data_IF_187254234486
#
_entry.id   IF_187254234486
#
_cell.length_a   1.000
_cell.length_b   1.000
_cell.length_c   1.000
_cell.angle_alpha   90.00
_cell.angle_beta   90.00
_cell.angle_gamma   90.00
#
_symmetry.space_group_name_H-M   'P 1'
#
loop_
_entity.id
_entity.type
_entity.pdbx_description
1 polymer ?
#
# COMPACT_ATOMS: atom_id res chain seq x y z
N UNK A 1 -1.36 -6.69 -29.57
CA UNK A 1 -0.59 -6.35 -28.88
C UNK A 1 -0.18 -7.24 -27.98
N UNK A 2 1.24 -7.32 -27.60
CA UNK A 2 1.72 -8.22 -26.07
C UNK A 2 1.13 -7.76 -24.74
N UNK A 3 1.34 -8.53 -24.00
CA UNK A 3 0.89 -8.06 -22.70
C UNK A 3 2.09 -6.84 -22.03
N UNK A 4 3.58 -7.40 -22.43
CA UNK A 4 4.44 -6.93 -21.47
C UNK A 4 4.35 -5.31 -22.24
N UNK A 5 4.04 -5.24 -23.40
CA UNK A 5 3.97 -4.25 -24.04
C UNK A 5 3.06 -3.06 -23.34
N UNK A 6 1.29 -3.91 -23.24
CA UNK A 6 0.60 -3.37 -22.68
C UNK A 6 0.81 -2.44 -21.01
N UNK A 7 1.78 -3.38 -20.42
CA UNK A 7 2.27 -2.92 -19.24
C UNK A 7 3.20 -1.61 -19.35
N UNK A 8 4.22 -1.05 -20.35
CA UNK A 8 5.10 -0.36 -20.57
C UNK A 8 3.98 0.55 -21.09
N UNK A 9 3.25 0.73 -22.04
CA UNK A 9 2.33 1.75 -21.94
C UNK A 9 1.31 2.64 -20.78
N UNK A 10 0.89 1.64 -19.92
CA UNK A 10 0.32 1.45 -18.48
C UNK A 10 1.30 2.74 -17.74
N UNK A 11 2.64 2.52 -18.00
CA UNK A 11 3.49 2.78 -16.85
C UNK A 11 3.58 4.41 -17.52
N UNK A 12 4.12 4.18 -18.75
CA UNK A 12 4.47 5.70 -19.66
C UNK A 12 3.03 6.43 -19.87
N UNK A 13 2.22 6.39 -20.37
CA UNK A 13 1.43 7.11 -21.02
C UNK A 13 0.70 8.00 -19.75
N UNK A 14 0.57 9.14 -20.50
CA UNK A 14 -0.01 10.46 -19.58
C UNK A 14 -0.98 10.39 -19.18
N UNK A 15 -1.70 10.38 -19.50
CA UNK A 15 -3.25 9.39 -19.08
C UNK A 15 -3.74 8.36 -18.02
N UNK A 16 -2.34 7.38 -18.26
CA UNK A 16 -2.43 6.76 -17.51
C UNK A 16 -2.50 7.03 -15.71
N UNK A 17 -3.32 6.55 -15.00
CA UNK A 17 -3.31 7.05 -13.36
C UNK A 17 -1.87 6.45 -12.45
N UNK A 18 -1.31 5.26 -13.24
CA UNK A 18 0.21 4.81 -12.50
C UNK A 18 0.81 6.05 -12.00
N UNK A 19 0.85 6.99 -13.03
CA UNK A 19 1.49 8.05 -12.66
C UNK A 19 0.94 9.33 -11.29
N UNK A 20 0.03 9.10 -11.28
CA UNK A 20 -0.74 9.63 -10.05
C UNK A 20 -0.70 9.20 -9.00
N UNK A 21 -0.64 7.62 -8.65
CA UNK A 21 -0.29 7.19 -7.41
C UNK A 21 1.01 7.70 -6.78
N UNK A 22 0.74 7.81 -5.52
CA UNK A 22 2.12 8.20 -3.97
C UNK A 22 2.84 7.18 -4.21
N UNK A 23 4.26 7.62 -4.33
CA UNK A 23 5.38 6.89 -4.39
C UNK A 23 5.76 5.17 -4.06
N UNK A 24 5.22 5.49 -2.78
CA UNK A 24 5.17 4.17 -2.15
C UNK A 24 4.28 2.87 -3.23
N UNK A 25 3.12 3.36 -3.36
CA UNK A 25 1.77 2.59 -3.74
C UNK A 25 2.29 2.25 -5.28
N UNK A 26 3.20 3.11 -6.23
CA UNK A 26 4.12 3.20 -7.22
C UNK A 26 4.95 1.96 -7.49
N UNK A 27 5.48 1.90 -6.50
CA UNK A 27 7.03 1.21 -5.92
C UNK A 27 6.85 -0.54 -6.09
N UNK A 28 5.32 -0.71 -5.17
CA UNK A 28 4.40 -1.70 -5.27
C UNK A 28 3.93 -2.31 -6.17
N UNK A 29 3.22 -1.60 -6.66
CA UNK A 29 2.72 -2.05 -7.89
C UNK A 29 3.69 -2.13 -8.88
N UNK A 30 4.56 -1.32 -9.30
CA UNK A 30 5.63 -1.60 -10.14
C UNK A 30 6.45 -2.98 -9.41
N UNK A 31 6.65 -3.66 -8.75
CA UNK A 31 7.11 -5.48 -8.35
C UNK A 31 5.83 -6.10 -8.86
N UNK A 32 4.72 -6.04 -8.86
CA UNK A 32 3.61 -6.63 -9.05
C UNK A 32 3.75 -6.11 -10.57
N UNK A 33 3.54 -5.67 -11.39
CA UNK A 33 3.67 -5.66 -12.97
C UNK A 33 5.31 -5.92 -13.58
N UNK A 34 5.89 -5.87 -12.83
CA UNK A 34 7.61 -6.28 -13.31
C UNK A 34 7.42 -7.90 -13.33
N UNK A 35 6.69 -8.73 -12.31
CA UNK A 35 6.26 -9.91 -12.44
C UNK A 35 5.46 -10.71 -13.34
N UNK A 36 4.68 -9.72 -13.64
CA UNK A 36 3.42 -10.00 -14.46
C UNK A 36 4.32 -9.87 -16.26
N UNK A 37 4.98 -8.85 -16.27
CA UNK A 37 5.79 -8.97 -17.46
C UNK A 37 7.08 -10.12 -17.58
N UNK A 38 7.31 -10.45 -16.33
CA UNK A 38 8.57 -11.63 -16.58
C UNK A 38 7.74 -12.73 -16.54
N UNK A 39 6.74 -13.51 -16.15
CA UNK A 39 6.49 -14.85 -15.92
C UNK A 39 5.72 -14.84 -17.53
N UNK A 40 4.83 -13.06 -17.31
CA UNK A 40 3.62 -13.60 -18.94
C UNK A 40 3.46 -12.76 -20.43
N UNK A 41 4.71 -11.56 -20.08
CA UNK A 41 4.41 -10.44 -20.54
C UNK A 41 4.85 -11.06 -22.24
N UNK A 42 5.70 -11.94 -22.32
CA UNK A 42 5.40 -12.49 -24.08
C UNK A 42 4.09 -12.95 -24.62
N UNK A 43 3.22 -13.23 -23.72
CA UNK A 43 1.73 -13.11 -24.29
C UNK A 43 1.18 -12.57 -25.65
N UNK A 44 0.50 -12.98 -26.41
CA UNK A 44 -0.10 -12.06 -27.01
C UNK A 44 -1.53 -11.70 -26.56
N UNK A 45 -2.02 -10.78 -26.32
CA UNK A 45 -3.55 -10.59 -25.40
C UNK A 45 -4.95 -11.38 -26.55
N UNK A 46 -4.52 -11.42 -27.88
CA UNK A 46 -5.38 -11.95 -28.60
C UNK A 46 -5.66 -13.65 -28.44
N UNK A 47 -4.40 -14.13 -28.04
CA UNK A 47 -4.22 -15.39 -27.64
C UNK A 47 -4.67 -16.15 -26.14
N UNK A 48 -4.80 -15.13 -25.11
CA UNK A 48 -4.94 -14.98 -23.71
C UNK A 48 -6.93 -15.14 -23.72
N UNK A 49 -6.91 -16.42 -22.98
CA UNK A 49 -8.48 -17.13 -22.96
C UNK A 49 -8.66 -16.90 -21.12
N UNK A 50 -10.00 -17.12 -20.57
CA UNK A 50 -10.36 -17.14 -19.83
C UNK A 50 -9.48 -18.06 -18.67
N UNK A 51 -9.69 -19.53 -19.69
CA UNK A 51 -8.29 -20.47 -19.26
C UNK A 51 -7.14 -20.52 -18.46
N UNK A 52 -6.69 -19.52 -19.41
CA UNK A 52 -5.30 -19.00 -19.18
C UNK A 52 -5.54 -17.96 -17.90
N UNK A 53 -6.08 -17.49 -17.54
CA UNK A 53 -6.02 -16.12 -16.84
C UNK A 53 -6.21 -16.93 -15.51
N UNK A 54 -7.52 -17.64 -15.62
CA UNK A 54 -7.52 -19.07 -14.49
C UNK A 54 -6.24 -19.82 -13.82
N UNK A 55 -5.38 -20.10 -15.26
CA UNK A 55 -3.97 -21.12 -15.01
C UNK A 55 -2.96 -20.20 -14.25
N UNK A 56 -3.17 -19.01 -14.31
CA UNK A 56 -2.05 -17.85 -13.91
C UNK A 56 -2.14 -17.54 -12.81
N UNK A 57 -3.88 -17.67 -12.16
CA UNK A 57 -3.98 -17.43 -10.81
C UNK A 57 -3.45 -18.74 -9.85
N UNK A 58 -3.84 -19.98 -10.61
CA UNK A 58 -3.30 -20.98 -9.95
C UNK A 58 -1.78 -21.40 -9.71
N UNK A 59 -1.32 -20.83 -10.90
CA UNK A 59 0.23 -20.39 -10.97
C UNK A 59 0.81 -19.45 -9.55
N UNK A 60 0.08 -18.30 -9.88
CA UNK A 60 0.38 -17.81 -8.60
C UNK A 60 -0.09 -17.83 -6.87
N UNK A 61 -1.13 -19.28 -6.96
CA UNK A 61 -1.32 -19.66 -5.71
C UNK A 61 0.11 -20.43 -5.08
N UNK A 62 0.15 -20.98 -5.72
CA UNK A 62 1.23 -21.80 -5.55
C UNK A 62 1.06 -23.12 -4.33
N UNK A 63 1.59 -23.66 -3.94
CA UNK A 63 2.07 -25.14 -2.80
C UNK A 63 1.72 -24.46 -1.43
N UNK A 64 1.69 -23.22 -1.55
CA UNK A 64 1.73 -22.69 0.18
C UNK A 64 0.15 -21.66 0.22
N UNK A 65 -0.43 -21.80 -1.18
CA UNK A 65 -2.31 -21.48 -1.15
C UNK A 65 -1.67 -19.33 -0.63
N UNK A 66 -0.70 -18.99 -1.99
CA UNK A 66 -0.59 -17.42 -1.37
C UNK A 66 -1.84 -16.83 -2.10
N UNK A 67 -3.15 -16.81 -1.63
CA UNK A 67 -4.25 -16.10 -2.17
C UNK A 67 -3.91 -14.69 -2.15
N UNK A 68 -3.36 -13.88 -1.22
CA UNK A 68 -3.79 -12.67 -1.00
C UNK A 68 -2.48 -12.31 -2.50
N UNK A 69 -1.84 -12.84 -2.48
CA UNK A 69 -0.19 -12.56 -4.07
C UNK A 69 -1.24 -13.00 -5.25
N UNK A 70 -1.95 -13.74 -5.51
CA UNK A 70 -2.39 -14.18 -6.57
C UNK A 70 -3.46 -13.23 -6.61
N UNK A 71 -4.34 -12.83 -5.85
CA UNK A 71 -5.52 -12.26 -5.91
C UNK A 71 -4.81 -10.47 -6.40
N UNK A 72 -3.52 -9.72 -5.46
CA UNK A 72 -3.54 -8.70 -5.73
C UNK A 72 -2.40 -9.09 -7.11
N UNK A 73 -2.50 -9.62 -8.04
CA UNK A 73 -1.58 -9.70 -9.26
C UNK A 73 -2.45 -9.99 -10.14
N UNK A 74 -3.56 -10.70 -10.24
CA UNK A 74 -4.91 -10.93 -10.98
C UNK A 74 -5.71 -9.48 -10.94
N UNK A 75 -5.75 -8.49 -9.49
CA UNK A 75 -5.92 -7.28 -9.44
C UNK A 75 -5.50 -6.30 -10.60
N UNK A 76 -3.91 -6.28 -10.55
CA UNK A 76 -3.33 -5.70 -11.58
C UNK A 76 -3.87 -5.75 -13.30
N UNK A 77 -3.79 -7.21 -13.23
CA UNK A 77 -3.88 -7.51 -14.76
C UNK A 77 -5.88 -7.21 -15.16
N UNK A 78 -6.41 -6.87 -13.86
CA UNK A 78 -7.51 -6.09 -14.24
C UNK A 78 -7.50 -4.80 -14.75
N UNK A 79 -6.53 -4.06 -13.56
CA UNK A 79 -6.24 -2.45 -13.88
C UNK A 79 -5.83 -2.50 -15.69
N UNK A 80 -5.33 -3.39 -15.76
CA UNK A 80 -4.19 -3.30 -17.29
C UNK A 80 -5.29 -3.20 -18.47
N UNK A 81 -5.93 -4.19 -18.29
CA UNK A 81 -6.80 -4.59 -19.11
C UNK A 81 -8.35 -3.46 -19.24
N UNK A 82 -8.34 -2.87 -17.99
CA UNK A 82 -9.23 -1.41 -18.01
C UNK A 82 -8.90 -0.25 -19.08
N UNK A 83 -7.40 -0.15 -18.54
CA UNK A 83 -6.81 1.08 -19.11
C UNK A 83 -6.39 0.29 -20.29
N UNK A 84 -6.44 -0.81 -21.13
CA UNK A 84 -5.98 -0.52 -22.44
C UNK A 84 -7.39 -0.54 -22.69
N UNK A 85 -8.49 -0.93 -22.30
CA UNK A 85 -9.67 -1.12 -22.98
C UNK A 85 -10.04 0.77 -23.48
N UNK A 86 -10.02 1.37 -22.00
CA UNK A 86 -10.59 2.67 -21.67
C UNK A 86 -9.76 3.66 -22.53
N UNK A 87 -8.22 3.45 -22.35
CA UNK A 87 -7.67 5.04 -22.77
C UNK A 87 -6.92 4.25 -24.32
N UNK A 88 -6.24 3.12 -24.24
CA UNK A 88 -5.85 2.61 -25.71
C UNK A 88 -6.98 1.93 -26.63
N UNK A 89 -8.06 1.96 -26.12
CA UNK A 89 -9.48 1.83 -26.96
C UNK A 89 -9.12 0.08 -28.01
N UNK A 90 -8.50 -0.62 -27.44
CA UNK A 90 -7.87 -1.58 -27.59
C UNK A 90 -8.92 -3.32 -26.86
N UNK A 91 -9.32 -3.52 -28.46
CA UNK A 91 -10.66 -4.75 -28.32
C UNK A 91 -9.87 -5.81 -27.27
N UNK A 92 -8.89 -6.03 -27.36
CA UNK A 92 -8.39 -8.02 -26.68
C UNK A 92 -8.31 -7.09 -25.40
N UNK A 93 -8.06 -5.85 -25.09
CA UNK A 93 -8.15 -5.26 -23.74
C UNK A 93 -9.90 -5.74 -23.07
N UNK A 94 -10.71 -4.69 -23.84
CA UNK A 94 -11.82 -5.30 -23.46
C UNK A 94 -12.12 -6.11 -23.17
N UNK A 95 -12.34 -7.39 -24.40
CA UNK A 95 -12.54 -8.76 -24.36
C UNK A 95 -11.94 -9.65 -22.35
N UNK A 96 -10.70 -9.13 -22.40
CA UNK A 96 -10.07 -9.52 -21.45
C UNK A 96 -10.51 -9.14 -20.17
N UNK A 97 -10.92 -7.97 -19.95
CA UNK A 97 -11.69 -7.03 -19.14
C UNK A 97 -13.00 -7.70 -18.45
N UNK A 98 -13.56 -7.81 -19.53
CA UNK A 98 -15.18 -8.80 -19.51
C UNK A 98 -14.73 -10.09 -18.63
N UNK A 99 -13.98 -10.97 -19.57
CA UNK A 99 -13.38 -11.95 -19.18
C UNK A 99 -13.07 -12.07 -17.68
N UNK A 100 -12.30 -11.34 -17.72
CA UNK A 100 -11.88 -11.22 -15.51
C UNK A 100 -12.62 -10.45 -14.44
N UNK A 101 -13.78 -10.25 -15.45
CA UNK A 101 -14.79 -9.60 -14.79
C UNK A 101 -16.24 -10.87 -14.31
N UNK A 102 -16.21 -11.84 -15.34
CA UNK A 102 -17.05 -13.03 -14.99
C UNK A 102 -16.29 -13.94 -14.48
N UNK A 103 -14.91 -14.13 -14.20
CA UNK A 103 -14.32 -14.87 -13.45
C UNK A 103 -14.29 -14.78 -11.80
N UNK A 104 -14.46 -15.71 -10.98
CA UNK A 104 -13.94 -16.13 -9.81
C UNK A 104 -13.10 -16.19 -9.15
N UNK A 105 -12.55 -15.59 -8.14
CA UNK A 105 -11.18 -16.26 -7.91
C UNK A 105 -11.28 -16.23 -6.12
N UNK A 106 -10.60 -16.81 -5.61
CA UNK A 106 -10.87 -17.05 -3.61
C UNK A 106 -10.24 -15.49 -3.30
N UNK A 107 -10.71 -15.34 -2.42
CA UNK A 107 -10.02 -13.88 -1.62
C UNK A 107 -10.34 -14.20 -0.06
N UNK A 108 -9.04 -13.70 0.46
CA UNK A 108 -8.95 -13.99 2.17
C UNK A 108 -9.70 -12.68 2.34
N UNK A 109 -10.90 -13.37 3.62
CA UNK A 109 -11.51 -12.61 4.34
C UNK A 109 -10.59 -11.42 4.71
N UNK A 110 -11.39 -10.00 5.53
CA UNK A 110 -10.32 -9.28 6.39
C UNK A 110 -10.08 -9.81 7.75
N UNK A 111 -9.10 -9.48 7.72
CA UNK A 111 -8.36 -9.60 9.75
C UNK A 111 -8.52 -8.97 10.76
N UNK A 112 -9.01 -9.20 11.44
CA UNK A 112 -9.15 -8.04 12.60
C UNK A 112 -9.04 -8.28 13.82
N UNK A 113 -7.28 -8.69 13.65
CA UNK A 113 -7.15 -8.59 14.99
C UNK A 113 -6.59 -7.21 15.16
N UNK A 114 -6.49 -6.28 16.51
CA UNK A 114 -6.32 -5.09 17.02
C UNK A 114 -5.36 -5.72 18.21
N UNK A 115 -4.14 -5.19 18.11
CA UNK A 115 -2.81 -4.98 19.06
C UNK A 115 -3.50 -4.85 20.60
N UNK A 116 -3.35 -5.91 21.64
CA UNK A 116 -3.20 -5.14 22.62
C UNK A 116 -2.69 -4.30 23.69
N UNK A 117 -2.66 -3.80 24.70
CA UNK A 117 -1.80 -2.93 25.46
C UNK A 117 -0.78 -3.89 26.03
N UNK A 118 -1.10 -4.86 26.02
CA UNK A 118 0.40 -5.88 26.67
C UNK A 118 0.81 -6.28 25.46
N UNK A 119 0.71 -6.65 24.22
CA UNK A 119 1.28 -7.06 23.33
C UNK A 119 2.33 -5.50 22.80
N UNK A 120 1.75 -4.23 23.25
CA UNK A 120 2.23 -2.96 22.47
C UNK A 120 3.98 -2.79 23.43
N UNK A 121 3.68 -3.14 25.12
CA UNK A 121 4.40 -2.89 26.28
C UNK A 121 5.51 -4.19 25.99
N UNK A 122 4.96 -5.27 25.25
CA UNK A 122 6.04 -6.62 25.40
C UNK A 122 6.77 -6.20 24.32
N UNK A 123 6.18 -5.14 22.64
CA UNK A 123 7.39 -4.80 21.85
C UNK A 123 8.36 -3.45 22.41
N UNK A 124 7.91 -2.90 23.30
CA UNK A 124 8.40 -2.21 23.85
C UNK A 124 9.48 -2.22 24.59
N UNK A 125 9.22 -3.28 25.93
CA UNK A 125 10.45 -4.03 26.32
C UNK A 125 11.61 -4.67 25.38
N UNK A 126 11.08 -5.50 24.74
CA UNK A 126 11.71 -6.26 23.74
C UNK A 126 12.51 -4.87 22.87
N UNK A 127 12.41 -3.96 22.11
CA UNK A 127 13.13 -3.16 21.89
C UNK A 127 13.87 -2.37 22.49
N UNK A 128 13.85 -2.37 23.75
CA UNK A 128 14.70 -1.60 24.78
C UNK A 128 15.78 -2.78 25.15
N UNK A 129 15.88 -3.70 25.32
CA UNK A 129 16.59 -5.11 25.57
C UNK A 129 17.97 -5.00 24.07
N UNK A 130 17.16 -5.20 22.95
CA UNK A 130 17.72 -4.56 21.98
C UNK A 130 18.54 -3.49 21.82
N UNK A 131 18.36 -2.11 22.58
CA UNK A 131 19.17 -1.19 22.21
C UNK A 131 18.56 0.10 21.44
N UNK A 132 17.10 -0.41 20.94
CA UNK A 132 16.53 -0.17 19.69
C UNK A 132 15.44 1.04 20.32
N UNK A 133 15.59 2.52 21.25
CA UNK A 133 14.71 3.25 21.97
C UNK A 133 13.65 3.80 21.10
N UNK A 134 14.30 4.31 19.49
CA UNK A 134 13.40 4.63 18.64
C UNK A 134 12.34 3.96 18.16
N UNK A 135 12.48 2.70 18.34
CA UNK A 135 11.75 1.60 18.22
C UNK A 135 9.87 1.38 19.29
N UNK A 136 10.51 1.36 20.22
CA UNK A 136 10.18 1.81 21.55
C UNK A 136 9.02 2.71 21.34
N UNK A 137 9.88 3.81 21.10
CA UNK A 137 9.03 5.70 21.44
C UNK A 137 7.57 4.86 19.98
N UNK A 138 8.26 4.91 18.79
CA UNK A 138 7.37 4.35 17.65
C UNK A 138 6.25 4.05 18.02
N UNK A 139 6.23 2.43 18.50
CA UNK A 139 5.57 1.41 19.23
C UNK A 139 4.54 2.14 20.18
N UNK A 140 5.28 3.00 20.80
CA UNK A 140 4.08 3.54 21.97
C UNK A 140 3.65 4.62 21.73
N UNK A 141 4.10 5.34 20.32
CA UNK A 141 2.95 6.55 19.79
C UNK A 141 1.95 5.83 18.79
N UNK A 142 2.66 4.68 18.24
CA UNK A 142 1.24 4.35 17.15
C UNK A 142 0.17 3.63 18.53
N UNK A 143 0.53 3.22 19.33
CA UNK A 143 -0.26 2.50 19.96
C UNK A 143 -1.53 3.05 20.72
N UNK A 144 -0.46 4.52 21.44
CA UNK A 144 -1.85 5.70 22.48
C UNK A 144 -2.49 6.59 21.65
N UNK A 145 -1.71 7.14 20.48
CA UNK A 145 -2.38 8.15 19.13
C UNK A 145 -3.15 7.38 18.59
N UNK A 146 -3.42 5.93 18.29
CA UNK A 146 -3.96 5.48 16.89
C UNK A 146 -3.51 5.26 15.79
N UNK A 147 -2.23 6.13 15.62
CA UNK A 147 -1.94 6.49 14.50
C UNK A 147 -1.14 5.13 13.72
N UNK A 148 -1.04 4.77 12.32
CA UNK A 148 -0.61 4.16 11.16
C UNK A 148 0.92 4.72 11.61
N UNK A 149 1.72 3.07 10.74
CA UNK A 149 3.30 3.84 11.36
C UNK A 149 3.76 4.56 10.69
N UNK A 150 3.25 5.16 9.10
CA UNK A 150 3.26 6.10 8.41
C UNK A 150 3.25 7.67 8.97
N UNK A 151 2.86 7.53 9.56
CA UNK A 151 2.32 8.64 10.25
C UNK A 151 3.23 8.63 11.43
N UNK A 152 3.79 7.93 12.14
CA UNK A 152 4.23 7.95 13.61
C UNK A 152 5.62 8.37 12.78
N UNK A 153 6.32 7.39 12.20
CA UNK A 153 7.84 7.36 11.21
C UNK A 153 8.41 8.04 10.27
N UNK A 154 6.79 8.18 9.36
CA UNK A 154 7.01 8.79 8.20
C UNK A 154 7.59 7.90 7.20
N UNK A 155 7.82 8.70 5.39
CA UNK A 155 8.15 8.23 4.55
C UNK A 155 9.57 8.84 3.87
N UNK A 156 10.27 8.31 3.62
CA UNK A 156 11.25 8.41 2.53
C UNK A 156 11.22 8.58 1.27
N UNK A 157 10.77 10.30 0.18
CA UNK A 157 10.52 9.53 -0.82
C UNK A 157 11.56 10.37 -1.79
N UNK A 158 11.56 10.30 -3.03
CA UNK A 158 12.28 11.16 -4.04
C UNK A 158 12.47 12.42 -3.89
N UNK A 159 13.12 13.24 -4.45
CA UNK A 159 12.90 15.10 -4.22
C UNK A 159 11.88 15.05 -5.26
N UNK A 160 11.68 14.82 -6.43
CA UNK A 160 10.90 14.84 -6.99
C UNK A 160 9.61 14.71 -7.27
N UNK A 161 9.15 13.61 -6.01
CA UNK A 161 7.70 13.91 -5.50
C UNK A 161 7.08 15.36 -5.19
N UNK A 162 5.82 15.19 -5.21
CA UNK A 162 5.40 16.73 -4.59
C UNK A 162 5.35 16.06 -2.57
N UNK A 163 5.36 17.39 -2.37
CA UNK A 163 5.37 18.04 -0.81
C UNK A 163 6.56 18.81 -0.42
N UNK A 164 6.66 19.56 0.89
CA UNK A 164 7.66 20.69 1.15
C UNK A 164 7.99 19.62 2.44
N UNK A 165 9.81 19.66 2.54
CA UNK A 165 10.23 19.12 3.54
C UNK A 165 11.83 19.58 3.44
N UNK A 166 12.34 20.24 4.76
CA UNK A 166 13.58 20.22 5.26
C UNK A 166 14.56 18.95 5.87
N UNK A 167 13.86 18.37 5.73
CA UNK A 167 14.48 16.81 6.28
C UNK A 167 15.04 16.03 4.78
N UNK A 168 16.55 16.55 4.21
CA UNK A 168 16.50 16.14 3.04
C UNK A 168 17.92 14.36 3.34
N UNK A 169 17.65 13.79 3.09
CA UNK A 169 19.35 12.73 3.00
C UNK A 169 19.52 12.18 1.43
N UNK A 170 20.30 11.82 1.52
CA UNK A 170 20.53 10.92 -0.02
C UNK A 170 19.41 10.90 -1.34
N UNK A 171 19.42 12.12 -2.03
CA UNK A 171 18.31 12.39 -2.85
C UNK A 171 16.71 11.90 -2.41
N UNK A 172 16.24 11.94 -1.04
CA UNK A 172 15.52 11.78 -0.94
C UNK A 172 15.06 12.78 0.46
N UNK A 173 13.36 13.34 0.59
CA UNK A 173 13.23 13.65 1.76
C UNK A 173 12.40 13.09 2.27
N UNK A 174 11.68 13.53 3.74
CA UNK A 174 11.19 13.04 4.81
C UNK A 174 9.71 13.71 4.83
N UNK A 175 8.81 12.97 5.20
CA UNK A 175 7.42 13.24 4.25
C UNK A 175 6.27 12.58 5.88
N UNK A 176 5.31 13.29 6.03
CA UNK A 176 4.09 12.53 6.99
C UNK A 176 4.43 12.12 8.42
N UNK A 177 5.95 11.58 8.50
CA UNK A 177 5.85 11.40 10.11
C UNK A 177 5.68 12.97 11.09
N UNK A 178 5.93 11.94 12.02
CA UNK A 178 5.90 12.77 14.06
C UNK A 178 7.08 13.88 13.36
N UNK A 179 6.86 14.91 13.96
CA UNK A 179 8.18 16.06 14.16
C UNK A 179 7.63 17.02 15.88
N UNK A 180 9.18 16.77 16.35
CA UNK A 180 9.28 17.92 17.68
C UNK A 180 8.44 19.11 17.76
N UNK A 181 8.42 19.64 15.97
CA UNK A 181 7.64 20.51 15.56
C UNK A 181 6.03 20.71 15.73
N UNK A 182 5.25 19.17 16.21
CA UNK A 182 4.50 19.08 15.93
C UNK A 182 3.79 19.15 17.35
N UNK A 183 4.36 19.49 18.24
CA UNK A 183 4.20 19.25 19.39
C UNK A 183 4.12 21.43 20.06
N UNK A 184 3.23 21.45 20.15
CA UNK A 184 3.30 23.13 20.62
C UNK A 184 3.65 23.47 22.15
N UNK A 185 4.05 24.93 22.58
CA UNK A 185 4.80 24.53 23.89
C UNK A 185 3.72 24.39 25.16
N UNK A 186 1.97 23.84 24.96
CA UNK A 186 1.59 23.17 25.52
C UNK A 186 1.14 21.60 25.86
N UNK A 187 2.25 20.99 24.98
CA UNK A 187 2.67 19.62 24.54
C UNK A 187 1.03 19.09 24.12
N UNK A 188 0.69 19.82 23.19
CA UNK A 188 -0.60 19.64 22.27
C UNK A 188 0.19 18.82 20.78
N UNK A 189 -0.03 17.84 20.31
CA UNK A 189 0.39 17.27 18.81
C UNK A 189 -0.85 17.95 18.08
N UNK A 190 -0.06 18.26 17.02
CA UNK A 190 -0.87 18.85 15.94
C UNK A 190 -0.12 18.34 14.70
N UNK A 191 -1.04 17.31 14.39
CA UNK A 191 -0.76 16.30 13.17
C UNK A 191 -1.61 15.82 11.84
N UNK A 192 -1.53 16.20 11.03
CA UNK A 192 -2.67 16.01 9.98
C UNK A 192 -2.91 14.30 9.60
N UNK A 193 -3.51 13.44 9.72
CA UNK A 193 -3.77 12.32 9.39
C UNK A 193 -4.76 12.18 8.33
N UNK A 194 -4.01 10.82 7.30
CA UNK A 194 -5.41 11.07 6.09
C UNK A 194 -5.17 11.95 5.24
N UNK A 195 -6.40 11.85 4.22
CA UNK A 195 -7.07 12.66 3.17
C UNK A 195 -8.27 13.31 3.58
N UNK A 196 -8.49 13.16 4.33
CA UNK A 196 -9.86 13.93 4.92
C UNK A 196 -8.87 14.41 6.75
N UNK A 197 -9.08 15.52 6.82
CA UNK A 197 -7.99 15.93 8.17
C UNK A 197 -8.71 15.51 9.53
N UNK A 198 -8.42 14.88 10.19
CA UNK A 198 -9.08 14.22 11.54
C UNK A 198 -8.18 14.99 12.37
N UNK A 199 -8.87 15.47 13.18
CA UNK A 199 -8.01 16.59 14.43
C UNK A 199 -8.36 15.03 15.58
N UNK A 200 -7.40 14.50 16.14
CA UNK A 200 -6.92 13.79 17.34
C UNK A 200 -7.85 14.37 18.92
N UNK A 201 -8.46 13.79 18.72
CA UNK A 201 -9.23 14.27 20.07
C UNK A 201 -7.81 14.25 21.03
N UNK A 202 -8.25 15.12 21.85
CA UNK A 202 -7.55 15.49 23.79
C UNK A 202 -8.34 14.28 24.51
N UNK A 203 -7.67 13.16 24.76
CA UNK A 203 -8.17 12.27 26.18
C UNK A 203 -8.00 13.43 27.11
N UNK A 204 -9.13 13.58 27.64
CA UNK A 204 -9.32 14.30 28.84
C UNK A 204 -8.63 13.00 30.32
N UNK A 205 -8.20 13.72 31.64
CA UNK A 205 -7.33 12.89 32.33
C UNK A 205 -8.42 11.81 33.21
N UNK A 206 -9.92 12.62 33.28
CA UNK A 206 -11.09 12.24 33.94
C UNK A 206 -11.47 11.19 32.96
N UNK A 207 -11.14 10.18 33.34
CA UNK A 207 -12.07 8.85 32.80
C UNK A 207 -12.75 8.03 33.80
N UNK A 208 -13.90 7.27 34.21
CA UNK A 208 -13.98 6.91 35.13
C UNK A 208 -13.98 5.12 35.27
N UNK A 209 -12.57 4.87 36.08
CA UNK A 209 -12.35 3.72 36.69
C UNK A 209 -12.27 4.02 38.65
N UNK A 210 -13.87 4.25 39.02
CA UNK A 210 -13.15 4.23 40.56
C UNK A 210 -13.96 2.54 40.94
N UNK A 211 -13.46 1.62 41.80
CA UNK A 211 -13.90 0.38 41.41
C UNK A 211 -14.80 0.63 42.49
N UNK A 212 -15.91 -0.20 43.08
CA UNK A 212 -16.40 -0.25 44.20
C UNK A 212 -18.11 -0.49 43.56
#
# INVERSE_FOLDING_TARGET
MKLGKLIEEYRTDPDSDFRKLKYEVRVKHERLLSRIAREHGSSSLERIRTRNLISWYNEWLGDDDKVAMAHSLVGRLRVLFRFGATILEDKECARLFDALSGARFEMIGPRYQTMTLDQANAIRLAAHDYGWPSIALAQALQFELLLNQRDVIGEWVPLTEEGVSDVIWREQKWLRGLRWSNIDSNNVLRHSVGKQQRQIPSRSPDGPYGHG
#
